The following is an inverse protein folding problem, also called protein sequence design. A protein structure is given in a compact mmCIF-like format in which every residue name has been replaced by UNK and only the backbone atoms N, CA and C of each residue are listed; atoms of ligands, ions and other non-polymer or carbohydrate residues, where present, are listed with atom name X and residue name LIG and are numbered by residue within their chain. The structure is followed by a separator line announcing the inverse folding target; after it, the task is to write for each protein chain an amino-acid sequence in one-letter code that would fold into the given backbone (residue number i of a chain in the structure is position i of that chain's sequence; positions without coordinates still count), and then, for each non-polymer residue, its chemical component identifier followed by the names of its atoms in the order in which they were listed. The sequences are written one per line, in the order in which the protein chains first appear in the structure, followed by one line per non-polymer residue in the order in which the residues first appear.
data_IF_977550998596
#
_entry.id   IF_977550998596
#
_cell.length_a   1.000
_cell.length_b   1.000
_cell.length_c   1.000
_cell.angle_alpha   90.00
_cell.angle_beta   90.00
_cell.angle_gamma   90.00
#
_symmetry.space_group_name_H-M   'P 1'
#
loop_
_entity.id
_entity.type
_entity.pdbx_description
1 polymer ?
#
# COMPACT_ATOMS: atom_id res chain seq x y z
N UNK A 1 0.42 -14.22 6.88
CA UNK A 1 0.73 -13.13 6.93
C UNK A 1 1.51 -12.28 8.24
N UNK A 2 2.89 -12.09 8.03
CA UNK A 2 3.54 -11.94 9.26
C UNK A 2 2.45 -10.01 9.44
N UNK A 3 2.39 -9.15 8.95
CA UNK A 3 1.81 -8.06 8.83
C UNK A 3 0.66 -7.89 9.77
N UNK A 4 -0.36 -8.75 9.00
CA UNK A 4 -1.37 -9.37 9.85
C UNK A 4 -1.63 -9.80 11.22
N UNK A 5 -0.92 -10.87 11.43
CA UNK A 5 -0.60 -11.21 12.54
C UNK A 5 0.23 -10.15 13.48
N UNK A 6 1.36 -9.74 13.04
CA UNK A 6 1.69 -8.45 13.99
C UNK A 6 0.31 -7.18 14.50
N UNK A 7 -0.31 -7.31 13.86
CA UNK A 7 -1.07 -6.58 14.54
C UNK A 7 -2.15 -6.55 14.64
N UNK A 8 -2.71 -8.05 15.30
CA UNK A 8 -3.84 -8.71 15.74
C UNK A 8 -3.30 -8.84 17.29
N UNK A 9 -1.89 -9.45 17.35
CA UNK A 9 -1.23 -10.67 18.19
C UNK A 9 0.05 -9.35 18.92
N UNK A 10 0.56 -8.50 18.43
CA UNK A 10 1.34 -7.73 19.20
C UNK A 10 1.02 -6.84 20.23
N UNK A 11 1.52 -6.92 21.82
CA UNK A 11 0.91 -6.60 22.63
C UNK A 11 0.73 -4.73 22.25
N UNK A 12 1.87 -4.18 21.96
CA UNK A 12 1.78 -2.95 21.46
C UNK A 12 0.49 -2.26 20.84
N UNK A 13 0.27 -2.97 19.90
CA UNK A 13 -0.39 -2.80 18.84
C UNK A 13 -2.05 -3.51 18.70
N UNK A 14 -2.56 -4.27 19.74
CA UNK A 14 -3.62 -5.38 19.84
C UNK A 14 -5.19 -4.20 20.12
N UNK A 15 -4.64 -3.40 21.10
CA UNK A 15 -5.40 -2.81 21.91
C UNK A 15 -4.97 -0.86 21.33
N UNK A 16 -4.21 -0.87 20.28
CA UNK A 16 -3.81 0.74 20.02
C UNK A 16 -4.00 1.01 18.40
N UNK A 17 -3.61 2.21 17.96
CA UNK A 17 -3.76 2.02 16.97
C UNK A 17 -2.83 1.25 15.70
N UNK A 18 -2.82 0.94 14.39
CA UNK A 18 -2.06 -0.15 14.07
C UNK A 18 -2.50 0.00 12.44
N UNK A 19 -1.38 0.45 11.17
CA UNK A 19 -1.67 0.56 10.10
C UNK A 19 -0.77 -0.32 9.66
N UNK A 20 -1.27 -1.29 8.41
CA UNK A 20 -0.73 -2.71 7.54
C UNK A 20 -0.57 -1.90 6.26
N UNK A 21 0.49 -2.53 5.71
CA UNK A 21 0.11 -2.42 4.25
C UNK A 21 0.46 -3.86 3.49
N UNK A 22 -0.33 -4.60 2.69
CA UNK A 22 -0.22 -6.20 2.73
C UNK A 22 -0.64 -6.18 1.01
N UNK A 23 -0.77 -7.11 0.28
CA UNK A 23 -0.92 -7.47 -0.85
C UNK A 23 -1.91 -8.49 -0.99
N UNK A 24 -2.77 -8.30 -1.85
CA UNK A 24 -4.17 -9.07 -1.99
C UNK A 24 -3.65 -10.47 -2.30
N UNK A 25 -2.71 -10.52 -3.01
CA UNK A 25 -2.44 -12.17 -3.86
C UNK A 25 -1.62 -12.96 -2.47
N UNK A 26 -1.81 -12.62 -1.77
CA UNK A 26 -0.66 -13.09 -0.50
C UNK A 26 -1.93 -14.07 0.25
N UNK A 27 -1.94 -15.14 0.74
CA UNK A 27 -2.99 -15.77 1.69
C UNK A 27 -2.91 -14.92 3.10
N UNK A 28 -4.16 -14.57 3.47
CA UNK A 28 -4.62 -13.50 4.32
C UNK A 28 -4.85 -14.58 5.87
N UNK A 29 -4.59 -14.43 6.68
CA UNK A 29 -5.07 -14.84 8.54
C UNK A 29 -6.74 -14.39 8.42
N UNK A 30 -7.05 -15.16 8.78
CA UNK A 30 -8.94 -15.12 9.38
C UNK A 30 -9.33 -13.62 9.94
N UNK A 31 -8.18 -13.36 10.52
CA UNK A 31 -8.61 -11.51 11.45
C UNK A 31 -8.70 -10.96 10.13
N UNK A 32 -8.48 -10.57 9.02
CA UNK A 32 -9.00 -9.54 7.36
C UNK A 32 -10.30 -9.46 7.41
N UNK A 33 -11.24 -10.89 7.82
CA UNK A 33 -12.88 -10.97 7.92
C UNK A 33 -13.24 -9.48 8.62
N UNK A 34 -12.32 -9.41 9.45
CA UNK A 34 -12.99 -8.60 10.27
C UNK A 34 -12.92 -6.99 10.25
N UNK A 35 -13.11 -6.98 8.96
CA UNK A 35 -12.13 -5.10 8.45
C UNK A 35 -13.60 -4.92 7.62
N UNK A 36 -14.10 -3.86 7.69
CA UNK A 36 -15.14 -3.66 6.54
C UNK A 36 -13.90 -2.29 5.30
N UNK A 37 -14.13 -2.23 4.32
CA UNK A 37 -14.12 -1.53 3.27
C UNK A 37 -14.21 0.04 3.51
N UNK A 38 -13.62 0.75 3.23
CA UNK A 38 -13.94 2.50 3.45
C UNK A 38 -13.78 2.87 2.26
N UNK A 39 -13.18 2.45 1.30
CA UNK A 39 -13.29 2.75 -0.19
C UNK A 39 -11.93 2.23 -0.81
N UNK A 40 -11.97 2.60 -2.30
CA UNK A 40 -10.89 1.44 -3.44
C UNK A 40 -10.86 2.30 -4.63
N UNK A 41 -9.32 2.20 -4.92
CA UNK A 41 -9.57 3.04 -6.31
C UNK A 41 -9.10 1.25 -7.37
N UNK A 42 -8.37 1.41 -8.54
CA UNK A 42 -7.85 0.37 -9.31
C UNK A 42 -7.03 -0.78 -8.47
N UNK A 43 -6.10 0.06 -7.91
CA UNK A 43 -4.85 -1.36 -7.15
C UNK A 43 -4.91 -0.77 -5.56
N UNK A 44 -5.50 -0.14 -5.26
CA UNK A 44 -5.76 0.41 -3.57
C UNK A 44 -6.80 0.39 -2.86
N UNK A 45 -7.39 -0.36 -1.61
CA UNK A 45 -8.04 -0.79 -1.18
C UNK A 45 -7.84 -0.53 0.65
N UNK A 46 -8.45 0.23 1.45
CA UNK A 46 -8.45 0.56 2.69
C UNK A 46 -9.64 0.12 3.72
N UNK A 47 -9.10 -0.89 4.38
CA UNK A 47 -9.79 -1.17 5.37
C UNK A 47 -9.71 -0.87 6.67
N UNK A 48 -10.96 -1.21 7.39
CA UNK A 48 -10.67 -0.45 8.87
C UNK A 48 -11.48 -1.59 10.02
N UNK A 49 -10.99 -2.27 10.72
CA UNK A 49 -11.54 -2.84 11.82
C UNK A 49 -12.94 -2.58 12.40
N UNK A 50 -13.80 -3.34 12.30
CA UNK A 50 -14.90 -3.39 13.26
C UNK A 50 -15.00 -2.29 14.39
N UNK A 51 -14.28 -2.64 15.44
CA UNK A 51 -14.21 -2.24 16.73
C UNK A 51 -12.68 -1.64 16.96
N UNK A 52 -11.91 -1.92 16.50
CA UNK A 52 -10.19 -1.73 16.36
C UNK A 52 -9.84 -0.79 15.66
N UNK A 53 -8.89 0.02 16.34
CA UNK A 53 -8.14 1.27 15.61
C UNK A 53 -7.30 0.23 14.55
N UNK A 54 -7.46 -0.59 14.07
CA UNK A 54 -6.70 -0.90 12.97
C UNK A 54 -7.11 -0.71 11.78
N UNK A 55 -5.99 -0.79 10.74
CA UNK A 55 -6.27 -0.38 9.68
C UNK A 55 -5.45 -0.82 8.59
N UNK A 56 -5.80 -1.38 7.68
CA UNK A 56 -4.68 -2.29 6.11
C UNK A 56 -5.56 -1.29 4.86
N UNK A 57 -4.16 -1.17 4.24
CA UNK A 57 -4.15 -0.59 3.05
C UNK A 57 -3.52 -2.04 2.06
N UNK A 58 -4.94 -2.33 1.48
CA UNK A 58 -4.54 -3.91 1.12
C UNK A 58 -4.68 -3.32 -0.56
N UNK A 59 -3.20 -3.51 -1.32
CA UNK A 59 -2.92 -3.16 -2.89
C UNK A 59 -3.42 -4.65 -3.39
N UNK A 60 -4.26 -4.59 -4.50
CA UNK A 60 -4.67 -5.51 -5.39
C UNK A 60 -3.88 -5.60 -6.52
N UNK A 61 -3.38 -6.59 -7.63
CA UNK A 61 -3.30 -7.38 -6.23
C UNK A 61 -1.78 -7.62 -5.38
N UNK A 62 -0.83 -6.52 -6.16
CA UNK A 62 0.50 -6.92 -5.40
C UNK A 62 0.89 -5.58 -5.49
N UNK A 63 1.98 -4.73 -4.38
CA UNK A 63 2.88 -3.54 -5.10
C UNK A 63 3.62 -3.22 -6.22
N UNK A 64 4.32 -4.60 -6.73
CA UNK A 64 4.60 -4.59 -7.86
C UNK A 64 3.80 -4.00 -9.17
N UNK A 65 2.73 -4.90 -9.08
CA UNK A 65 1.81 -4.27 -9.87
C UNK A 65 1.41 -2.76 -10.15
N UNK A 66 1.17 -2.56 -9.13
CA UNK A 66 0.88 -0.67 -8.86
C UNK A 66 2.27 0.18 -9.30
N UNK A 67 3.26 -0.54 -8.95
CA UNK A 67 4.45 0.29 -9.26
C UNK A 67 4.55 0.65 -10.83
N UNK A 68 4.32 -0.84 -11.69
CA UNK A 68 4.24 -0.62 -12.82
C UNK A 68 3.20 0.40 -13.74
N UNK A 69 2.35 0.04 -12.93
CA UNK A 69 0.74 0.94 -13.58
C UNK A 69 0.94 2.44 -13.19
N UNK A 70 1.87 2.79 -12.23
CA UNK A 70 1.62 4.27 -11.95
C UNK A 70 3.05 4.37 -13.08
N UNK A 71 3.99 4.27 -13.30
CA UNK A 71 5.10 4.17 -13.76
C UNK A 71 4.43 4.57 -15.52
N UNK A 72 3.09 3.47 -15.92
CA UNK A 72 2.99 3.53 -17.07
C UNK A 72 1.80 4.97 -17.36
N UNK A 73 0.95 5.54 -16.18
CA UNK A 73 -0.10 6.40 -15.88
C UNK A 73 1.58 7.42 -16.07
N UNK A 74 2.12 7.45 -15.65
CA UNK A 74 3.91 8.75 -15.81
C UNK A 74 4.35 9.25 -17.04
N UNK A 75 4.47 7.32 -17.88
CA UNK A 75 4.73 7.68 -19.05
C UNK A 75 6.63 7.42 -18.51
N UNK A 76 7.17 6.85 -17.51
CA UNK A 76 8.29 6.46 -17.18
C UNK A 76 8.36 5.31 -18.30
N UNK A 77 10.30 5.48 -18.87
CA UNK A 77 10.72 3.86 -19.48
C UNK A 77 11.15 3.48 -18.12
N UNK A 78 10.38 2.05 -17.91
CA UNK A 78 11.44 1.25 -17.03
C UNK A 78 12.84 0.83 -17.15
N UNK A 79 13.49 1.16 -18.55
CA UNK A 79 14.62 0.41 -18.68
C UNK A 79 15.43 1.80 -18.58
N UNK A 80 14.86 2.62 -18.78
CA UNK A 80 15.69 4.14 -18.03
C UNK A 80 16.62 3.99 -16.59
N UNK A 81 15.54 3.11 -15.58
CA UNK A 81 16.35 2.85 -14.38
C UNK A 81 16.98 1.43 -14.39
N UNK A 82 17.24 0.70 -15.28
CA UNK A 82 17.60 -0.46 -15.00
C UNK A 82 16.57 -1.27 -14.77
N UNK A 83 15.51 -1.21 -15.09
CA UNK A 83 14.61 -1.78 -14.24
C UNK A 83 13.47 -2.64 -15.46
N UNK A 84 12.70 -3.91 -15.14
CA UNK A 84 12.03 -4.35 -15.85
C UNK A 84 10.64 -4.01 -16.11
N UNK A 85 10.26 -4.00 -17.59
CA UNK A 85 8.55 -3.37 -17.36
C UNK A 85 7.54 -4.36 -17.63
N UNK A 86 8.07 -5.58 -17.61
CA UNK A 86 7.23 -7.12 -17.25
C UNK A 86 7.23 -7.33 -16.14
N UNK A 87 5.99 -7.73 -15.77
CA UNK A 87 5.78 -7.86 -14.19
C UNK A 87 6.23 -9.02 -13.94
N UNK A 88 6.75 -10.27 -14.21
CA UNK A 88 7.28 -11.45 -13.92
C UNK A 88 8.73 -11.19 -13.88
N UNK A 89 9.36 -10.58 -14.72
CA UNK A 89 10.85 -9.97 -14.67
C UNK A 89 10.96 -8.95 -13.74
N UNK A 90 10.15 -8.01 -13.81
CA UNK A 90 10.68 -6.78 -12.18
C UNK A 90 9.87 -7.46 -10.76
N UNK A 91 9.25 -8.41 -10.79
CA UNK A 91 8.87 -9.37 -9.78
C UNK A 91 10.34 -9.65 -9.11
N UNK A 92 11.01 -10.60 -9.80
CA UNK A 92 12.28 -10.94 -9.64
C UNK A 92 13.22 -10.15 -9.24
N UNK A 93 13.26 -9.16 -9.70
CA UNK A 93 14.33 -7.80 -9.30
C UNK A 93 14.04 -7.43 -7.53
N UNK A 94 12.74 -7.53 -7.79
CA UNK A 94 12.07 -6.65 -6.20
C UNK A 94 12.63 -7.90 -5.12
N UNK A 95 12.58 -9.37 -5.09
CA UNK A 95 13.36 -10.19 -4.34
C UNK A 95 14.60 -10.30 -4.10
N UNK A 96 15.43 -9.65 -5.29
CA UNK A 96 16.59 -9.86 -4.98
C UNK A 96 17.34 -9.01 -4.12
N UNK A 97 16.46 -7.18 -4.56
CA UNK A 97 17.42 -6.33 -3.71
C UNK A 97 16.91 -5.63 -2.81
N UNK A 98 17.38 -5.22 -1.73
CA UNK A 98 17.17 -4.37 -0.86
C UNK A 98 16.27 -2.72 -1.45
N UNK A 99 15.65 -3.02 -2.00
CA UNK A 99 14.21 -1.67 -2.45
C UNK A 99 15.30 -0.22 -1.84
N UNK A 100 15.21 -0.57 -0.84
CA UNK A 100 15.86 1.03 0.26
C UNK A 100 17.04 0.96 0.14
N UNK A 101 18.01 0.36 -0.51
CA UNK A 101 19.11 1.24 -0.42
C UNK A 101 19.25 1.15 -1.84
N UNK A 102 18.76 0.55 -2.74
CA UNK A 102 18.63 0.40 -4.01
C UNK A 102 18.83 2.15 -4.81
N UNK A 103 19.32 2.25 -5.22
CA UNK A 103 19.01 3.79 -6.16
C UNK A 103 18.64 3.99 -7.23
N UNK A 104 18.32 2.61 -8.10
CA UNK A 104 16.65 2.37 -9.00
C UNK A 104 15.64 2.39 -8.61
N UNK A 105 15.32 2.53 -7.37
CA UNK A 105 14.26 2.58 -7.01
C UNK A 105 13.98 3.65 -6.52
N UNK A 106 15.00 4.02 -5.85
CA UNK A 106 14.74 5.40 -4.92
C UNK A 106 14.45 6.64 -6.41
N UNK A 107 15.23 6.35 -7.44
CA UNK A 107 15.10 7.23 -8.62
C UNK A 107 12.91 6.92 -9.17
N UNK A 108 13.43 6.15 -9.15
CA UNK A 108 11.75 5.35 -10.07
C UNK A 108 11.14 5.79 -8.87
N UNK A 109 10.49 6.05 -7.74
CA UNK A 109 9.61 6.60 -6.91
C UNK A 109 9.46 7.55 -6.53
N UNK A 110 10.75 8.73 -6.97
CA UNK A 110 10.44 10.16 -7.32
C UNK A 110 10.02 10.63 -8.26
N UNK A 111 10.24 9.79 -9.49
CA UNK A 111 9.13 10.00 -10.82
C UNK A 111 8.20 10.09 -11.25
N UNK A 112 7.75 8.52 -10.36
CA UNK A 112 6.12 7.80 -10.24
C UNK A 112 5.60 8.51 -9.54
N UNK A 113 6.24 9.45 -8.18
CA UNK A 113 4.92 10.15 -7.18
C UNK A 113 3.81 10.99 -7.28
N UNK A 114 4.21 11.39 -9.11
CA UNK A 114 2.41 12.01 -9.24
C UNK A 114 1.56 11.30 -9.87
N UNK A 115 1.53 10.20 -9.86
CA UNK A 115 0.78 9.13 -10.10
C UNK A 115 -0.16 9.43 -9.13
N UNK A 116 -1.86 8.78 -9.60
CA UNK A 116 -3.32 9.05 -9.12
C UNK A 116 -3.19 8.23 -7.78
N UNK A 117 -2.54 7.12 -8.13
CA UNK A 117 -2.30 6.15 -7.21
C UNK A 117 -1.54 5.95 -6.10
N UNK A 118 -0.11 6.14 -6.06
CA UNK A 118 0.93 6.92 -5.28
C UNK A 118 0.80 8.05 -4.67
N UNK A 119 -0.26 9.03 -5.02
CA UNK A 119 -1.18 10.24 -4.84
C UNK A 119 -1.74 9.86 -3.37
N UNK A 120 -2.56 9.30 -3.83
CA UNK A 120 -3.44 8.51 -3.33
C UNK A 120 -2.71 7.53 -1.59
N UNK A 121 -1.93 6.77 -2.22
CA UNK A 121 -1.34 6.42 -1.32
C UNK A 121 -0.31 6.58 -0.45
N UNK A 122 -0.13 7.97 -0.44
CA UNK A 122 0.75 8.78 0.13
C UNK A 122 -0.34 9.64 1.02
N UNK A 123 -1.03 10.24 0.46
CA UNK A 123 -2.32 10.28 1.52
C UNK A 123 -2.89 9.93 2.47
N UNK A 124 -2.95 8.65 2.09
CA UNK A 124 -3.77 7.64 3.13
C UNK A 124 -2.82 7.82 4.68
N UNK A 125 -1.69 7.31 4.14
CA UNK A 125 -0.42 6.96 4.89
C UNK A 125 -0.04 8.45 5.68
N UNK A 126 0.13 9.14 5.01
CA UNK A 126 -0.04 10.47 5.64
C UNK A 126 -1.31 11.28 6.91
N UNK A 127 -2.41 11.17 6.01
CA UNK A 127 -3.82 11.41 6.96
C UNK A 127 -3.62 10.18 7.79
N UNK A 128 -3.30 8.76 8.01
CA UNK A 128 -3.71 7.78 9.19
C UNK A 128 -2.50 8.38 10.41
N UNK A 129 -1.67 8.19 9.79
CA UNK A 129 -0.07 8.65 10.82
C UNK A 129 -0.43 9.65 11.91
N UNK A 130 -1.27 10.98 10.79
CA UNK A 130 -1.38 12.09 11.60
C UNK A 130 -2.46 12.25 12.40
N UNK A 131 -3.77 11.60 12.48
CA UNK A 131 -5.05 11.10 13.01
C UNK A 131 -5.14 10.30 13.89
N UNK A 132 -4.61 9.07 13.30
CA UNK A 132 -4.82 7.90 14.42
C UNK A 132 -5.87 7.65 14.49
N UNK A 133 -6.36 7.71 16.26
CA UNK A 133 -7.68 7.59 16.91
C UNK A 133 -8.75 8.54 16.11
N UNK A 134 -7.96 9.68 15.81
CA UNK A 134 -9.31 11.09 15.19
C UNK A 134 -8.93 11.34 14.03
N UNK A 135 -9.69 10.07 13.56
CA UNK A 135 -10.15 10.05 11.79
C UNK A 135 -11.53 10.15 11.47
N UNK A 136 -11.50 11.00 10.26
CA UNK A 136 -13.08 11.15 9.80
C UNK A 136 -13.38 10.25 8.43
N UNK A 137 -13.79 9.25 8.61
CA UNK A 137 -14.60 8.16 7.69
C UNK A 137 -14.72 9.16 6.17
N UNK A 138 -15.23 10.05 6.23
CA UNK A 138 -15.73 10.88 5.05
C UNK A 138 -14.44 11.35 4.54
N UNK A 139 -13.80 11.74 5.35
CA UNK A 139 -12.52 12.64 4.93
C UNK A 139 -11.98 11.07 3.98
N UNK A 140 -11.44 10.07 4.91
CA UNK A 140 -11.01 9.08 4.42
C UNK A 140 -11.25 8.63 2.81
N UNK A 141 -12.96 8.98 2.52
CA UNK A 141 -13.66 8.23 1.55
C UNK A 141 -12.93 9.28 0.32
N UNK A 142 -13.24 10.52 0.83
CA UNK A 142 -12.96 11.74 -0.17
C UNK A 142 -11.59 11.41 -1.04
N UNK A 143 -10.43 10.98 -0.32
CA UNK A 143 -9.42 10.65 -1.21
C UNK A 143 -9.22 9.78 -2.11
N UNK A 144 -10.26 9.02 -2.37
CA UNK A 144 -10.82 8.10 -3.71
C UNK A 144 -11.23 8.53 -4.78
N UNK A 145 -11.97 9.70 -4.42
CA UNK A 145 -12.24 10.51 -5.48
C UNK A 145 -10.79 11.35 -6.66
N UNK A 146 -10.41 10.28 -7.19
CA UNK A 146 -9.07 10.78 -8.10
C UNK A 146 -8.83 10.25 -9.70
#
# INVERSE_FOLDING_TARGET
NTVVNNIQKNKQTCNGFALGVIDSDKRQPSYIKEFKEIGHSEHIKLMKHDSKNHFFIMIEPAMDTLILSCAAEVGVNMEDYELASELKDFTKITKDVDSKKDTRFKRLFKDIKGSKEFVLFGNLLSYLKNHKYDYDEKELKDYFDI
#
